data_IF_627640879035
#
_entry.id   IF_627640879035
#
_cell.length_a   1.000
_cell.length_b   1.000
_cell.length_c   1.000
_cell.angle_alpha   90.00
_cell.angle_beta   90.00
_cell.angle_gamma   90.00
#
_symmetry.space_group_name_H-M   'P 1'
#
loop_
_entity.id
_entity.type
_entity.pdbx_description
1 polymer ?
#
# COMPACT_ATOMS: atom_id res chain seq x y z
N UNK A 1 3.87 -4.03 -11.75
CA UNK A 1 2.62 -4.26 -11.80
C UNK A 1 2.51 -6.12 -12.20
N UNK A 2 3.50 -7.10 -11.94
CA UNK A 2 3.35 -8.31 -12.23
C UNK A 2 3.79 -8.76 -10.59
N UNK A 3 4.65 -8.17 -9.64
CA UNK A 3 4.96 -8.22 -8.45
C UNK A 3 3.89 -8.01 -7.59
N UNK A 4 3.05 -6.94 -7.67
CA UNK A 4 1.75 -7.01 -7.13
C UNK A 4 0.96 -7.68 -7.33
N UNK A 5 0.46 -8.45 -8.73
CA UNK A 5 -0.20 -9.21 -8.76
C UNK A 5 0.11 -11.01 -8.27
N UNK A 6 1.50 -11.12 -7.96
CA UNK A 6 2.22 -12.24 -7.28
C UNK A 6 1.20 -12.47 -6.01
N UNK A 7 1.86 -10.90 -5.01
CA UNK A 7 1.39 -10.79 -3.69
C UNK A 7 -0.38 -10.92 -3.93
N UNK A 8 -1.06 -10.59 -4.47
CA UNK A 8 -2.61 -10.33 -4.57
C UNK A 8 -3.03 -11.61 -4.63
N UNK A 9 -2.42 -12.69 -5.81
CA UNK A 9 -2.89 -14.14 -5.88
C UNK A 9 -2.38 -15.31 -4.63
N UNK A 10 -1.11 -14.42 -4.07
CA UNK A 10 -0.73 -15.36 -2.83
C UNK A 10 -1.68 -14.72 -1.88
N UNK A 11 -2.34 -14.13 -1.53
CA UNK A 11 -3.31 -13.43 -0.09
C UNK A 11 -4.60 -14.15 -0.84
N UNK A 12 -5.08 -14.57 -1.80
CA UNK A 12 -6.08 -15.06 -2.26
C UNK A 12 -5.99 -16.53 -1.91
N UNK A 13 -5.20 -17.25 -2.12
CA UNK A 13 -4.84 -18.41 -1.68
C UNK A 13 -4.48 -19.07 -0.10
N UNK A 14 -4.28 -17.85 0.41
CA UNK A 14 -4.79 -18.08 2.04
C UNK A 14 -6.15 -17.33 2.67
N UNK A 15 -7.07 -16.74 2.03
CA UNK A 15 -8.60 -16.99 2.29
C UNK A 15 -8.77 -16.43 1.08
N UNK A 16 -9.83 -17.14 0.30
CA UNK A 16 -10.44 -17.10 -0.84
C UNK A 16 -11.87 -15.97 -0.74
N UNK A 17 -11.38 -15.16 -1.75
CA UNK A 17 -12.09 -13.55 -2.28
C UNK A 17 -11.27 -12.69 -0.99
N UNK A 18 -10.14 -13.01 -0.31
CA UNK A 18 -9.22 -11.33 0.23
C UNK A 18 -8.49 -10.98 -0.76
N UNK A 19 -8.28 -9.59 -0.96
CA UNK A 19 -7.10 -8.79 -1.50
C UNK A 19 -6.19 -7.90 -0.49
N UNK A 20 -5.52 -7.57 -1.32
CA UNK A 20 -4.19 -6.56 -0.61
C UNK A 20 -5.48 -5.35 -0.22
N UNK A 21 -4.95 -4.82 1.24
CA UNK A 21 -5.87 -3.85 1.31
C UNK A 21 -5.82 -2.49 1.00
N UNK A 22 -6.85 -2.34 0.61
CA UNK A 22 -7.41 -0.48 0.38
C UNK A 22 -7.37 0.38 1.32
N UNK A 23 -7.36 1.61 0.94
CA UNK A 23 -7.42 2.42 2.13
C UNK A 23 -8.23 3.66 1.82
N UNK A 24 -9.34 3.49 2.32
CA UNK A 24 -10.43 4.86 2.21
C UNK A 24 -10.53 5.96 3.06
N UNK A 25 -9.84 5.41 4.22
CA UNK A 25 -10.22 7.13 5.56
C UNK A 25 -9.07 6.52 6.46
N UNK A 26 -8.58 7.47 7.23
CA UNK A 26 -7.59 7.49 7.85
C UNK A 26 -8.01 6.77 9.04
N UNK A 27 -8.99 6.86 9.60
CA UNK A 27 -9.22 5.37 10.59
C UNK A 27 -9.06 4.31 10.38
N UNK A 28 -9.17 3.81 8.65
CA UNK A 28 -8.89 2.75 8.85
C UNK A 28 -7.48 2.40 8.56
N UNK A 29 -6.39 3.47 7.74
CA UNK A 29 -4.96 3.36 7.73
C UNK A 29 -4.71 3.54 9.43
N UNK A 30 -4.93 4.35 10.61
CA UNK A 30 -4.47 4.42 11.52
C UNK A 30 -4.70 2.90 12.26
N UNK A 31 -5.78 2.40 11.84
CA UNK A 31 -6.18 0.81 12.49
C UNK A 31 -5.02 -0.56 11.81
N UNK A 32 -4.84 0.12 10.99
CA UNK A 32 -3.94 -1.13 9.86
C UNK A 32 -2.82 -0.80 10.35
N UNK A 33 -1.90 -0.13 10.61
CA UNK A 33 -0.85 0.14 11.65
C UNK A 33 -1.12 -0.63 12.95
N UNK A 34 -2.42 -0.33 13.84
CA UNK A 34 -1.92 -1.15 14.87
C UNK A 34 -2.23 -2.60 14.80
N UNK A 35 -2.91 -3.14 13.67
CA UNK A 35 -2.45 -4.57 13.23
C UNK A 35 -1.16 -4.72 13.05
N UNK A 36 -0.46 -3.56 11.93
CA UNK A 36 0.66 -4.13 11.68
C UNK A 36 1.77 -4.34 13.03
N UNK A 37 1.51 -3.47 13.99
CA UNK A 37 2.48 -3.63 15.19
C UNK A 37 1.88 -4.69 16.13
N UNK A 38 0.87 -4.80 16.16
CA UNK A 38 0.64 -6.75 16.80
C UNK A 38 1.35 -7.65 16.47
N UNK A 39 1.24 -7.71 14.85
CA UNK A 39 1.75 -9.17 14.30
C UNK A 39 3.45 -8.65 13.85
N UNK A 40 3.94 -7.33 13.51
CA UNK A 40 5.32 -7.66 13.29
C UNK A 40 5.56 -5.88 14.12
N UNK A 41 6.30 -5.76 15.12
CA UNK A 41 6.59 -5.18 15.98
C UNK A 41 7.60 -4.45 15.47
N UNK A 42 8.62 -5.41 14.60
CA UNK A 42 9.85 -4.66 14.38
C UNK A 42 10.18 -4.25 12.99
N UNK A 43 8.69 -4.56 12.40
CA UNK A 43 8.87 -4.30 10.89
C UNK A 43 7.58 -3.93 10.45
N UNK A 44 7.37 -2.69 10.62
CA UNK A 44 6.23 -1.47 10.18
C UNK A 44 5.78 -1.59 8.74
N UNK A 45 6.83 -1.73 7.99
CA UNK A 45 6.83 -1.94 6.36
C UNK A 45 5.42 -3.22 5.80
N UNK A 46 4.38 -2.72 5.48
CA UNK A 46 3.58 -3.52 3.99
C UNK A 46 2.94 -2.73 3.29
N UNK A 47 2.94 -3.74 2.25
CA UNK A 47 2.04 -4.04 0.88
C UNK A 47 0.90 -3.31 0.78
N UNK A 48 0.32 -2.21 0.24
CA UNK A 48 -1.37 -1.73 0.09
C UNK A 48 -1.23 -2.58 -1.15
N UNK A 49 -2.81 -2.65 -1.71
CA UNK A 49 -3.04 -2.88 -2.60
C UNK A 49 -3.03 -1.72 -4.04
N UNK A 50 -2.78 -0.76 -3.80
CA UNK A 50 -2.60 -0.21 -4.56
C UNK A 50 -1.46 -0.28 -5.67
N UNK A 51 -1.57 0.61 -6.72
CA UNK A 51 -0.04 0.80 -8.06
C UNK A 51 -0.50 2.30 -8.28
N UNK A 52 0.67 2.45 -8.96
CA UNK A 52 0.32 3.41 -10.18
C UNK A 52 0.61 3.57 -11.54
N UNK A 53 -0.83 3.86 -12.21
CA UNK A 53 -1.07 3.37 -13.75
C UNK A 53 -0.14 4.68 -14.52
N UNK A 54 0.63 3.28 -15.34
CA UNK A 54 1.67 4.27 -16.29
C UNK A 54 2.61 5.10 -16.06
N UNK A 55 3.21 5.21 -14.85
CA UNK A 55 3.80 6.34 -14.10
C UNK A 55 3.44 8.06 -14.39
N UNK A 56 2.11 8.30 -14.58
CA UNK A 56 0.97 9.30 -14.94
C UNK A 56 0.85 9.98 -13.37
N UNK A 57 0.89 9.67 -12.21
CA UNK A 57 0.76 9.85 -10.69
C UNK A 57 -0.45 9.42 -10.52
N UNK A 58 -1.44 8.70 -11.16
CA UNK A 58 -2.46 8.27 -11.06
C UNK A 58 -2.23 6.82 -10.16
N UNK A 59 -2.74 6.90 -9.21
CA UNK A 59 -2.89 5.71 -8.01
C UNK A 59 -4.39 4.91 -8.59
N UNK A 60 -4.44 3.24 -8.47
CA UNK A 60 -5.73 2.51 -8.06
C UNK A 60 -5.64 1.76 -7.39
N UNK A 61 -6.51 1.09 -6.84
CA UNK A 61 -6.72 -0.11 -5.96
C UNK A 61 -7.00 -1.30 -6.90
N UNK A 62 -6.36 -2.81 -6.43
CA UNK A 62 -6.45 -3.93 -7.37
C UNK A 62 -7.99 -4.62 -6.70
N UNK A 63 -8.29 -4.01 -5.78
CA UNK A 63 -9.90 -4.56 -5.44
C UNK A 63 -10.81 -3.68 -6.31
N UNK A 64 -10.68 -2.54 -7.05
CA UNK A 64 -11.43 -1.94 -8.37
C UNK A 64 -12.08 -1.01 -7.20
N UNK A 65 -11.78 -0.69 -5.93
CA UNK A 65 -12.44 0.88 -5.20
C UNK A 65 -11.78 2.04 -5.66
N UNK A 66 -12.12 2.77 -5.46
CA UNK A 66 -12.22 4.40 -5.74
C UNK A 66 -10.79 5.05 -4.94
N UNK A 67 -9.92 5.07 -6.12
CA UNK A 67 -8.79 6.39 -4.86
C UNK A 67 -9.29 7.67 -4.50
N UNK A 68 -9.63 7.56 -3.49
CA UNK A 68 -10.26 8.20 -2.73
C UNK A 68 -9.42 8.98 -1.02
N UNK A 69 -8.65 8.43 -0.81
CA UNK A 69 -7.41 8.99 0.35
C UNK A 69 -6.55 8.29 -0.53
N UNK A 70 -5.45 9.86 0.45
CA UNK A 70 -4.21 9.79 -0.33
C UNK A 70 -3.38 10.24 1.29
N UNK A 71 -2.65 9.65 2.30
CA UNK A 71 -1.90 10.33 3.05
C UNK A 71 0.24 10.47 2.44
N UNK A 72 0.20 10.70 1.92
CA UNK A 72 1.63 10.33 1.13
C UNK A 72 2.69 11.26 2.37
N UNK A 73 3.96 10.35 2.47
CA UNK A 73 4.57 10.82 3.42
C UNK A 73 5.04 12.90 2.46
N UNK A 74 5.56 13.32 3.22
CA UNK A 74 6.20 14.43 2.93
C UNK A 74 7.68 14.20 1.64
N UNK A 75 7.27 14.80 0.01
CA UNK A 75 8.02 14.43 -0.65
C UNK A 75 7.72 13.54 -1.46
N UNK A 76 6.20 12.51 -1.23
CA UNK A 76 6.03 11.29 -2.08
C UNK A 76 4.63 11.59 -2.29
N UNK A 77 4.31 10.77 -3.41
CA UNK A 77 5.18 9.86 -4.35
C UNK A 77 6.03 10.51 -5.09
N UNK A 78 7.79 9.90 -4.98
CA UNK A 78 8.84 10.53 -5.28
C UNK A 78 9.05 9.97 -6.84
N UNK A 79 9.27 10.40 -7.87
CA UNK A 79 9.45 9.26 -9.16
C UNK A 79 10.99 8.93 -9.01
N UNK A 80 11.52 9.11 -7.60
CA UNK A 80 13.07 8.31 -7.73
C UNK A 80 13.24 6.89 -7.65
N UNK A 81 11.84 6.59 -8.04
CA UNK A 81 11.92 4.71 -7.91
C UNK A 81 11.82 4.35 -9.47
N UNK A 82 12.66 4.63 -10.13
CA UNK A 82 12.85 3.82 -11.89
C UNK A 82 12.14 2.56 -12.01
N UNK A 83 11.45 1.78 -10.77
CA UNK A 83 11.38 0.95 -11.16
C UNK A 83 10.18 0.91 -12.25
N UNK A 84 9.59 -0.83 -13.29
CA UNK A 84 8.65 -0.79 -13.60
C UNK A 84 7.36 -1.21 -12.72
N UNK A 85 7.64 -1.07 -11.78
CA UNK A 85 6.37 -1.90 -10.61
C UNK A 85 5.68 -0.77 -9.62
N UNK A 86 5.14 0.28 -9.72
CA UNK A 86 4.75 1.57 -9.12
C UNK A 86 4.17 0.74 -7.92
N UNK A 87 3.96 0.49 -7.14
CA UNK A 87 3.53 -0.06 -5.79
C UNK A 87 3.74 1.12 -4.80
N UNK A 88 2.52 0.82 -3.87
CA UNK A 88 2.26 1.91 -2.57
C UNK A 88 2.30 0.91 -1.57
N UNK A 89 2.88 0.97 -0.67
CA UNK A 89 3.78 0.49 1.11
C UNK A 89 3.01 1.91 1.77
N UNK A 90 3.36 1.47 3.08
CA UNK A 90 3.05 2.61 4.21
C UNK A 90 4.50 2.05 5.42
N UNK A 91 4.92 3.37 5.88
CA UNK A 91 6.17 3.02 6.83
C UNK A 91 7.30 2.16 6.69
N UNK A 92 7.52 3.15 4.67
CA UNK A 92 9.27 2.99 5.02
C UNK A 92 9.89 3.93 5.51
N UNK A 93 11.20 3.33 6.38
CA UNK A 93 11.74 4.05 6.45
C UNK A 93 11.50 5.25 8.07
N UNK A 94 10.52 5.05 8.81
CA UNK A 94 9.87 5.64 9.79
C UNK A 94 9.39 5.52 10.72
N UNK A 95 10.18 5.37 12.01
CA UNK A 95 9.23 5.09 13.56
C UNK A 95 7.81 5.64 13.21
N UNK A 96 6.75 5.13 13.63
CA UNK A 96 5.71 5.43 13.67
C UNK A 96 4.77 6.64 12.50
N UNK A 97 5.23 6.30 10.98
CA UNK A 97 4.70 7.13 10.59
C UNK A 97 3.41 6.47 9.45
N UNK A 98 1.69 6.76 9.96
CA UNK A 98 0.64 6.39 8.96
C UNK A 98 0.72 6.86 7.55
N UNK A 99 1.97 7.12 6.58
CA UNK A 99 1.71 7.42 5.89
C UNK A 99 2.20 7.09 4.57
N UNK A 100 1.72 6.92 3.10
CA UNK A 100 2.30 6.13 1.53
C UNK A 100 3.26 6.26 1.45
N UNK A 101 3.99 5.89 1.04
CA UNK A 101 5.25 6.04 0.08
C UNK A 101 4.75 5.26 -1.52
N UNK A 102 4.96 5.69 -2.72
CA UNK A 102 5.14 5.08 -4.14
C UNK A 102 6.47 4.83 -5.09
#
# INVERSE_FOLDING_TARGET
MFFLLHIQFNCRTKVPGAHLVSVHKKEHNDYLLCIVKKFNPNNLRIWLGAFELFKSGKFLWLDGSNWDFQKWKHGEPSQIYTSIEECVEMNWHGKNRETLMG
#
